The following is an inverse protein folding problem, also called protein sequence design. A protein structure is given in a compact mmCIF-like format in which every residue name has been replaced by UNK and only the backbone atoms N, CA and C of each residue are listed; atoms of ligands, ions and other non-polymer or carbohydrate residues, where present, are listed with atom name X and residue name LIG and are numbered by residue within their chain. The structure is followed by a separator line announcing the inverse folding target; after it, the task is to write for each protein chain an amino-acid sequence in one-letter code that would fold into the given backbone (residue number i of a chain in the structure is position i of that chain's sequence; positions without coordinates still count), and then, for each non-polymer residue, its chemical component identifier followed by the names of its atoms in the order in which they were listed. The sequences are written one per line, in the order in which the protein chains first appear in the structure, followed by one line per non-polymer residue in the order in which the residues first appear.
data_IF_887959727607
#
_entry.id   IF_887959727607
#
_cell.length_a   1.000
_cell.length_b   1.000
_cell.length_c   1.000
_cell.angle_alpha   90.00
_cell.angle_beta   90.00
_cell.angle_gamma   90.00
#
_symmetry.space_group_name_H-M   'P 1'
#
loop_
_entity.id
_entity.type
_entity.pdbx_description
1 polymer ?
#
# COMPACT_ATOMS: atom_id res chain seq x y z
N UNK A 1 -17.20 8.41 -8.23
CA UNK A 1 -17.39 7.68 -7.06
C UNK A 1 -16.17 7.18 -7.11
N UNK A 2 -14.81 7.78 -6.61
CA UNK A 2 -13.77 6.95 -6.29
C UNK A 2 -13.72 5.54 -5.45
N UNK A 3 -13.43 4.86 -6.43
CA UNK A 3 -13.67 3.33 -5.31
C UNK A 3 -12.01 2.82 -5.23
N UNK A 4 -11.20 3.79 -4.62
CA UNK A 4 -10.09 3.18 -3.81
C UNK A 4 -10.41 2.29 -2.69
N UNK A 5 -9.88 1.25 -2.49
CA UNK A 5 -10.39 0.15 -1.44
C UNK A 5 -9.52 0.81 -0.34
N UNK A 6 -8.31 1.58 -0.38
CA UNK A 6 -7.89 1.70 0.82
C UNK A 6 -7.48 3.28 1.10
N UNK A 7 -7.66 3.43 2.21
CA UNK A 7 -8.05 5.41 2.58
C UNK A 7 -6.45 5.64 3.12
N UNK A 8 -6.45 6.97 3.44
CA UNK A 8 -5.16 7.33 4.26
C UNK A 8 -5.41 7.08 5.47
N UNK A 9 -4.04 6.53 6.16
CA UNK A 9 -3.97 5.96 7.23
C UNK A 9 -4.37 4.30 7.37
N UNK A 10 -4.45 3.65 6.48
CA UNK A 10 -5.17 2.37 6.58
C UNK A 10 -3.82 1.48 6.96
N UNK A 11 -3.81 0.49 7.66
CA UNK A 11 -2.96 -0.51 8.33
C UNK A 11 -3.33 -1.86 6.88
N UNK A 12 -1.99 -1.74 6.51
CA UNK A 12 -1.85 -2.84 4.93
C UNK A 12 -1.28 -3.62 4.80
N UNK A 13 -1.19 -4.77 4.73
CA UNK A 13 0.03 -5.91 4.71
C UNK A 13 0.34 -6.05 2.55
N UNK A 14 1.68 -5.96 3.05
CA UNK A 14 2.45 -6.05 1.36
C UNK A 14 2.27 -8.07 1.26
N UNK A 15 1.47 -8.63 0.21
CA UNK A 15 0.87 -9.70 0.06
C UNK A 15 1.95 -10.51 -0.39
N UNK A 16 3.42 -9.96 -0.92
CA UNK A 16 4.89 -10.72 -1.03
C UNK A 16 6.08 -11.18 -0.26
N UNK A 17 5.65 -10.16 0.69
CA UNK A 17 6.79 -9.82 2.01
C UNK A 17 5.93 -10.22 3.02
N UNK A 18 4.39 -9.92 3.31
CA UNK A 18 4.02 -10.27 4.76
C UNK A 18 4.46 -8.99 5.80
N UNK A 19 5.20 -8.10 4.83
CA UNK A 19 5.80 -6.54 5.41
C UNK A 19 4.30 -5.80 6.05
N UNK A 20 4.24 -5.33 6.49
CA UNK A 20 3.14 -4.72 7.52
C UNK A 20 3.44 -2.81 7.44
N UNK A 21 2.67 -2.19 6.65
CA UNK A 21 2.65 -0.21 6.79
C UNK A 21 1.34 0.33 6.46
N UNK A 22 1.61 1.80 6.57
CA UNK A 22 0.42 2.55 6.33
C UNK A 22 0.49 3.22 5.16
N UNK A 23 -0.58 3.10 4.48
CA UNK A 23 -1.08 4.17 3.43
C UNK A 23 -0.86 5.65 3.59
N UNK A 24 0.10 5.94 2.84
CA UNK A 24 0.33 7.54 3.08
C UNK A 24 0.34 8.28 1.37
N UNK A 25 -0.16 7.79 0.92
CA UNK A 25 -0.22 8.56 -0.72
C UNK A 25 -1.20 7.50 -1.50
N UNK A 26 -2.13 8.07 -2.58
CA UNK A 26 -3.20 7.21 -3.34
C UNK A 26 -3.23 7.78 -4.56
N UNK A 27 -3.07 7.11 -5.58
CA UNK A 27 -2.90 7.38 -6.99
C UNK A 27 -4.24 6.78 -7.68
N UNK A 28 -4.59 7.17 -8.58
CA UNK A 28 -5.26 6.79 -9.99
C UNK A 28 -4.94 7.05 -10.92
N UNK A 29 -4.90 5.83 -12.46
CA UNK A 29 -4.44 5.53 -13.75
C UNK A 29 -5.29 5.40 -14.80
N UNK A 30 -5.23 6.13 -16.10
CA UNK A 30 -6.16 5.49 -16.81
C UNK A 30 -6.06 4.07 -17.61
N UNK A 31 -4.81 3.83 -16.83
CA UNK A 31 -4.70 2.28 -18.02
C UNK A 31 -3.87 1.41 -17.05
N UNK A 32 -4.01 1.64 -15.53
CA UNK A 32 -3.20 0.55 -14.69
C UNK A 32 -4.07 0.81 -13.53
N UNK A 33 -4.38 -0.57 -12.22
CA UNK A 33 -4.81 -0.21 -11.29
C UNK A 33 -4.59 0.71 -10.37
N UNK A 34 -5.32 1.25 -9.50
CA UNK A 34 -4.66 2.00 -8.29
C UNK A 34 -3.42 1.52 -7.46
N UNK A 35 -2.80 2.83 -7.04
CA UNK A 35 -1.39 2.88 -6.49
C UNK A 35 -1.62 3.47 -4.95
N UNK A 36 -0.74 2.53 -4.16
CA UNK A 36 -0.62 3.54 -2.52
C UNK A 36 0.35 3.48 -2.40
N UNK A 37 0.96 4.13 -1.85
CA UNK A 37 2.45 4.81 -1.32
C UNK A 37 2.17 3.70 0.33
N UNK A 38 3.06 3.29 0.11
CA UNK A 38 2.97 2.73 1.91
C UNK A 38 4.76 3.04 2.72
N UNK A 39 4.28 3.64 3.78
CA UNK A 39 5.06 3.43 4.50
C UNK A 39 5.46 2.25 5.42
N UNK A 40 6.39 1.74 5.83
CA UNK A 40 6.71 0.14 6.48
C UNK A 40 8.17 0.05 6.66
N UNK A 41 8.46 -0.59 7.29
CA UNK A 41 9.33 -1.40 7.82
C UNK A 41 10.11 -2.43 7.44
N UNK A 42 11.16 -2.39 6.09
CA UNK A 42 11.37 -3.32 5.83
C UNK A 42 12.36 -4.45 6.49
N UNK A 43 12.18 -5.54 5.65
CA UNK A 43 13.00 -6.91 6.05
C UNK A 43 14.39 -6.58 6.45
N UNK A 44 15.42 -5.83 6.16
CA UNK A 44 16.32 -4.97 6.90
C UNK A 44 16.62 -3.98 7.22
N UNK A 45 15.30 -3.42 7.83
CA UNK A 45 15.67 -2.81 9.30
C UNK A 45 15.22 -1.36 9.05
N UNK A 46 15.21 -0.67 7.89
CA UNK A 46 15.03 0.61 7.13
C UNK A 46 13.77 0.82 7.27
N UNK A 47 13.40 1.89 7.36
CA UNK A 47 11.62 2.72 6.94
C UNK A 47 11.67 3.06 5.78
N UNK A 48 11.25 2.70 4.93
CA UNK A 48 10.74 3.26 3.48
C UNK A 48 9.54 3.34 3.53
N UNK A 49 9.59 3.79 1.66
CA UNK A 49 8.33 4.10 1.28
C UNK A 49 8.09 3.62 -0.19
N UNK A 50 7.22 3.11 -0.83
CA UNK A 50 7.09 2.40 -1.72
C UNK A 50 5.47 2.16 -2.25
N UNK A 51 5.33 2.70 -3.89
CA UNK A 51 4.21 2.38 -4.40
C UNK A 51 4.34 0.98 -4.71
N UNK A 52 2.63 0.31 -4.11
CA UNK A 52 1.98 -0.75 -4.33
C UNK A 52 0.70 -0.91 -5.21
N UNK A 53 0.58 -1.51 -6.08
CA UNK A 53 -0.65 -1.62 -6.98
C UNK A 53 -2.00 -2.51 -5.90
N UNK A 54 -3.18 -1.88 -5.99
CA UNK A 54 -4.18 -2.78 -5.08
C UNK A 54 -4.18 -3.96 -4.40
N UNK A 55 -4.29 -4.50 -6.03
CA UNK A 55 -3.61 -6.08 -5.90
C UNK A 55 -2.64 -6.94 -5.26
N UNK A 56 -1.33 -5.87 -4.55
CA UNK A 56 -0.67 -6.71 -4.01
C UNK A 56 -0.65 -6.10 -2.72
N UNK A 57 -1.81 -5.27 -1.75
CA UNK A 57 -2.12 -5.13 -0.37
C UNK A 57 -3.51 -5.74 0.12
N UNK A 58 -3.07 -6.04 1.48
CA UNK A 58 -4.51 -6.28 2.20
C UNK A 58 -4.76 -5.98 3.46
N UNK A 59 -5.55 -5.51 3.70
CA UNK A 59 -6.16 -5.64 5.20
C UNK A 59 -5.41 -5.97 6.15
N UNK A 60 -4.26 -5.47 6.76
CA UNK A 60 -4.07 -6.21 8.09
C UNK A 60 -5.11 -6.60 9.37
N UNK A 61 -5.23 -8.09 9.16
CA UNK A 61 -5.90 -8.62 10.30
C UNK A 61 -5.43 -8.05 11.84
#
# INVERSE_FOLDING_TARGET
MDHLRFTLGTNVTITASGETGVVIGRAEFTNAEPSYSVRYKAADGRAIESWWGESALHITS
#
